data_IF_019820836438
#
_entry.id   IF_019820836438
#
_cell.length_a   1.000
_cell.length_b   1.000
_cell.length_c   1.000
_cell.angle_alpha   90.00
_cell.angle_beta   90.00
_cell.angle_gamma   90.00
#
_symmetry.space_group_name_H-M   'P 1'
#
loop_
_entity.id
_entity.type
_entity.pdbx_description
1 polymer ?
#
# COMPACT_ATOMS: atom_id res chain seq x y z
N UNK A 1 8.23 3.63 -2.96
CA UNK A 1 8.15 4.71 -4.28
C UNK A 1 8.77 4.52 -5.59
N UNK A 2 8.05 5.59 -6.28
CA UNK A 2 8.83 5.45 -7.93
C UNK A 2 10.13 5.99 -8.22
N UNK A 3 10.66 5.46 -8.61
CA UNK A 3 11.94 6.05 -9.18
C UNK A 3 12.19 6.18 -10.40
N UNK A 4 12.70 7.92 -10.92
CA UNK A 4 13.23 7.63 -12.42
C UNK A 4 14.36 6.83 -12.51
N UNK A 5 14.05 6.18 -13.95
CA UNK A 5 15.70 5.65 -14.22
C UNK A 5 15.52 6.01 -15.80
N UNK A 6 16.83 5.92 -16.26
CA UNK A 6 17.42 6.00 -18.09
C UNK A 6 17.53 4.59 -18.71
N UNK A 7 16.93 4.47 -19.61
CA UNK A 7 17.04 3.41 -20.14
C UNK A 7 19.05 2.97 -20.71
N UNK A 8 19.80 2.64 -20.33
CA UNK A 8 20.76 2.41 -20.56
C UNK A 8 21.07 2.41 -22.36
N UNK A 9 20.19 1.42 -23.08
CA UNK A 9 20.26 1.35 -25.04
C UNK A 9 20.06 3.13 -25.20
N UNK A 10 19.22 4.03 -24.43
CA UNK A 10 18.70 4.99 -25.20
C UNK A 10 19.81 6.00 -25.04
N UNK A 11 20.52 5.78 -24.04
CA UNK A 11 21.98 6.83 -23.69
C UNK A 11 22.76 7.89 -24.59
N UNK A 12 22.66 7.07 -25.75
CA UNK A 12 22.91 7.46 -26.41
C UNK A 12 22.63 8.81 -27.40
N UNK A 13 21.22 8.62 -27.58
CA UNK A 13 19.81 9.95 -28.07
C UNK A 13 20.29 11.25 -26.94
N UNK A 14 20.34 12.60 -28.00
CA UNK A 14 20.31 14.08 -27.09
C UNK A 14 18.87 14.20 -26.33
N UNK A 15 17.76 12.98 -26.28
CA UNK A 15 16.87 12.56 -25.39
C UNK A 15 16.85 11.13 -25.12
N UNK A 16 17.48 10.83 -24.04
CA UNK A 16 17.34 9.15 -23.48
C UNK A 16 16.02 8.74 -23.53
N UNK A 17 15.68 7.46 -23.35
CA UNK A 17 14.34 7.28 -22.85
C UNK A 17 14.48 6.85 -21.06
N UNK A 18 13.00 7.59 -20.47
CA UNK A 18 13.34 7.46 -19.12
C UNK A 18 12.05 6.65 -18.43
N UNK A 19 12.24 5.70 -17.45
CA UNK A 19 10.53 5.14 -17.19
C UNK A 19 11.05 5.19 -15.77
N UNK A 20 9.93 4.62 -14.86
CA UNK A 20 9.65 4.67 -13.73
C UNK A 20 10.05 3.84 -12.95
N UNK A 21 10.42 3.08 -12.55
CA UNK A 21 10.48 2.17 -11.45
C UNK A 21 9.80 1.82 -9.96
N UNK A 22 9.45 1.01 -9.36
CA UNK A 22 8.73 0.64 -8.35
C UNK A 22 10.04 0.23 -7.48
N UNK A 23 10.52 1.26 -6.28
CA UNK A 23 11.48 1.11 -5.58
C UNK A 23 10.66 0.93 -4.32
N UNK A 24 9.93 -0.38 -3.37
CA UNK A 24 9.40 -0.28 -2.30
C UNK A 24 10.20 0.25 -0.90
N UNK A 25 11.27 0.35 -0.77
CA UNK A 25 11.97 0.70 0.11
C UNK A 25 11.85 2.20 -0.03
N UNK A 26 11.85 2.94 -1.00
CA UNK A 26 11.00 4.22 -1.16
C UNK A 26 9.84 4.99 -0.92
N UNK A 27 8.48 3.78 -0.10
CA UNK A 27 7.39 4.07 -0.14
C UNK A 27 7.60 4.90 1.38
N UNK A 28 6.75 5.90 1.89
CA UNK A 28 6.38 6.24 2.71
C UNK A 28 5.92 5.25 3.79
N UNK A 29 6.50 5.82 4.85
CA UNK A 29 5.87 5.07 6.50
C UNK A 29 4.72 5.98 6.80
N UNK A 30 3.97 4.72 6.91
CA UNK A 30 2.53 5.88 7.53
C UNK A 30 2.79 6.45 8.55
N UNK A 31 2.34 7.84 8.51
CA UNK A 31 1.83 8.86 9.67
C UNK A 31 0.58 8.07 10.43
N UNK A 32 0.16 7.28 10.35
CA UNK A 32 -1.10 7.19 10.92
C UNK A 32 -0.87 6.44 12.32
N UNK A 33 -1.36 6.86 13.52
CA UNK A 33 -1.68 5.95 14.46
C UNK A 33 -2.86 5.69 14.52
N UNK A 34 -3.39 4.39 14.57
CA UNK A 34 -4.44 3.53 15.04
C UNK A 34 -5.01 4.04 16.61
N UNK A 35 -5.98 3.60 17.24
CA UNK A 35 -6.37 3.71 18.04
C UNK A 35 -6.05 2.27 18.98
N UNK A 36 -6.02 2.07 20.54
CA UNK A 36 -5.74 0.97 21.07
C UNK A 36 -6.20 -0.85 20.48
N UNK A 37 -7.32 -0.64 20.33
CA UNK A 37 -8.13 -1.16 19.86
C UNK A 37 -7.97 -1.82 18.00
N UNK A 38 -7.56 -1.07 17.66
CA UNK A 38 -7.09 -1.10 16.43
C UNK A 38 -5.81 -1.36 15.64
N UNK A 39 -5.74 -2.78 15.06
CA UNK A 39 -4.20 -2.97 14.29
C UNK A 39 -4.29 -2.22 12.95
N UNK A 40 -3.14 -1.66 12.71
CA UNK A 40 -2.42 -0.89 11.44
C UNK A 40 -2.52 -2.08 9.85
N UNK A 41 -2.79 -2.07 9.50
CA UNK A 41 -2.93 -2.92 8.00
C UNK A 41 -2.26 -2.59 7.28
N UNK A 42 -1.23 -3.67 6.55
CA UNK A 42 -0.68 -3.25 5.07
C UNK A 42 -1.39 -4.08 4.04
N UNK A 43 -2.32 -2.99 2.99
CA UNK A 43 -2.92 -3.71 1.96
C UNK A 43 -2.06 -3.00 0.55
N UNK A 44 -1.89 -4.29 -0.33
CA UNK A 44 -0.89 -4.08 -1.35
C UNK A 44 -1.58 -3.97 -2.42
N UNK A 45 -2.01 -2.40 -2.93
CA UNK A 45 -3.21 -2.42 -4.35
C UNK A 45 -2.26 -2.47 -5.58
N UNK A 46 -3.22 -3.07 -6.04
CA UNK A 46 -2.72 -3.99 -7.89
C UNK A 46 -2.26 -2.52 -8.68
N UNK A 47 -1.96 -2.05 -9.52
CA UNK A 47 -1.14 -1.29 -10.00
C UNK A 47 -0.39 0.02 -9.42
N UNK A 48 -0.52 0.17 -8.07
CA UNK A 48 0.09 1.15 -7.32
C UNK A 48 1.70 0.40 -6.95
N UNK A 49 2.35 1.32 -6.62
CA UNK A 49 3.73 0.76 -6.48
C UNK A 49 3.98 1.08 -4.71
N UNK A 50 3.33 1.71 -4.41
CA UNK A 50 2.93 1.60 -3.36
C UNK A 50 2.04 0.75 -2.80
N UNK A 51 2.32 0.45 -1.15
CA UNK A 51 0.65 -0.39 -0.20
C UNK A 51 0.21 1.07 0.54
N UNK A 52 -1.20 0.71 0.51
CA UNK A 52 -1.68 1.66 1.34
C UNK A 52 -2.05 1.15 2.64
N UNK A 53 -2.55 1.83 3.40
CA UNK A 53 -2.04 1.65 4.93
C UNK A 53 -3.73 1.76 5.35
N UNK A 54 -4.11 1.24 6.24
CA UNK A 54 -5.56 1.64 7.27
C UNK A 54 -5.67 0.52 8.37
N UNK A 55 -6.29 1.26 9.43
CA UNK A 55 -6.92 0.99 10.79
C UNK A 55 -7.86 -0.03 10.40
N UNK A 56 -7.78 -1.00 10.83
CA UNK A 56 -8.78 -2.43 11.23
C UNK A 56 -8.66 -2.56 12.45
N UNK A 57 -10.45 -2.67 13.00
CA UNK A 57 -10.81 -3.06 14.28
C UNK A 57 -9.85 -4.69 14.75
N UNK A 58 -9.48 -4.99 16.04
CA UNK A 58 -8.96 -5.94 15.93
C UNK A 58 -9.79 -6.82 16.79
N UNK A 59 -11.11 -7.61 15.88
CA UNK A 59 -12.04 -8.39 16.36
C UNK A 59 -11.62 -9.59 16.82
N UNK A 60 -10.83 -9.99 16.93
CA UNK A 60 -10.12 -11.32 17.35
C UNK A 60 -11.20 -12.03 18.59
N UNK A 61 -11.46 -11.56 19.38
CA UNK A 61 -12.64 -11.92 20.47
C UNK A 61 -13.98 -11.65 19.78
N UNK A 62 -14.53 -10.63 19.44
CA UNK A 62 -15.78 -10.19 18.65
C UNK A 62 -16.88 -11.36 18.07
N UNK A 63 -17.17 -11.80 18.59
CA UNK A 63 -18.83 -12.50 18.97
C UNK A 63 -19.94 -11.83 17.41
N UNK A 64 -19.44 -12.48 16.26
CA UNK A 64 -20.21 -12.44 15.27
C UNK A 64 -21.80 -12.39 15.41
N UNK A 65 -22.30 -11.41 15.71
CA UNK A 65 -23.97 -11.71 16.29
C UNK A 65 -24.74 -12.07 15.01
N UNK A 66 -25.13 -13.17 15.20
CA UNK A 66 -25.89 -13.57 14.36
C UNK A 66 -27.75 -13.14 14.27
N UNK A 67 -27.90 -12.52 13.21
CA UNK A 67 -29.16 -12.04 13.26
C UNK A 67 -29.79 -13.42 13.12
N UNK A 68 -31.06 -13.25 14.14
CA UNK A 68 -32.01 -14.47 13.41
C UNK A 68 -33.72 -13.91 13.15
N UNK A 69 -33.94 -14.21 11.95
CA UNK A 69 -35.24 -13.85 11.60
C UNK A 69 -36.02 -14.46 12.52
N UNK A 70 -36.76 -13.91 13.44
CA UNK A 70 -37.77 -14.25 14.57
C UNK A 70 -38.91 -14.59 13.49
N UNK A 71 -39.66 -15.69 13.16
CA UNK A 71 -40.88 -15.93 12.66
C UNK A 71 -41.98 -16.67 13.26
#
# INVERSE_FOLDING_TARGET
>A
GEFLTVDLNSTHFCCPQYYCVCEPNLCPMPLLNCAEDMNLVKENVSGQCCPTWHCECNCENLIMPTCEVIS
#
